data_IF_795476609553
#
_entry.id   IF_795476609553
#
_cell.length_a   1.000
_cell.length_b   1.000
_cell.length_c   1.000
_cell.angle_alpha   90.00
_cell.angle_beta   90.00
_cell.angle_gamma   90.00
#
_symmetry.space_group_name_H-M   'P 1'
#
loop_
_entity.id
_entity.type
_entity.pdbx_description
1 polymer ?
#
# COMPACT_ATOMS: atom_id res chain seq x y z
N UNK A 1 11.37 46.29 26.29
CA UNK A 1 10.59 46.29 27.30
C UNK A 1 10.22 47.73 27.88
N UNK A 2 8.56 47.88 27.91
CA UNK A 2 8.06 49.19 28.87
C UNK A 2 6.79 48.49 29.06
N UNK A 3 6.12 48.61 29.93
CA UNK A 3 4.74 48.82 30.45
C UNK A 3 3.88 50.00 29.43
N UNK A 4 2.64 49.87 29.05
CA UNK A 4 1.13 48.78 29.86
C UNK A 4 0.79 49.55 31.12
N UNK A 5 -0.53 50.46 30.83
CA UNK A 5 -1.61 50.63 31.71
C UNK A 5 -2.53 51.75 31.29
N UNK A 6 -3.77 51.08 30.80
CA UNK A 6 -4.94 52.22 31.69
C UNK A 6 -5.70 53.09 30.91
N UNK A 7 -6.57 53.58 30.33
CA UNK A 7 -7.68 54.27 30.15
C UNK A 7 -8.84 53.51 30.26
N UNK A 8 -10.14 53.87 30.99
CA UNK A 8 -11.11 53.18 30.78
C UNK A 8 -13.03 54.29 30.89
N UNK A 9 -14.14 53.72 30.56
CA UNK A 9 -14.98 54.45 31.46
C UNK A 9 -15.55 55.46 29.62
N UNK A 10 -16.57 55.25 29.54
CA UNK A 10 -18.27 56.12 30.82
C UNK A 10 -19.36 55.46 30.10
N UNK A 11 -20.62 54.86 30.21
CA UNK A 11 -21.93 54.70 29.70
C UNK A 11 -22.69 54.47 28.47
N UNK A 12 -23.60 53.77 28.48
CA UNK A 12 -24.88 53.42 29.16
C UNK A 12 -25.88 54.53 29.16
N UNK A 13 -27.39 54.14 28.33
CA UNK A 13 -28.41 54.80 28.03
C UNK A 13 -29.46 53.08 27.95
N UNK A 14 -30.59 53.49 28.12
CA UNK A 14 -32.05 52.83 28.32
C UNK A 14 -32.86 52.98 26.73
N UNK A 15 -33.67 52.22 26.32
CA UNK A 15 -34.82 50.81 27.02
C UNK A 15 -36.00 51.25 27.14
N UNK A 16 -36.88 51.04 26.53
CA UNK A 16 -38.22 50.53 26.84
C UNK A 16 -39.12 49.40 25.52
N UNK A 17 -39.79 48.80 25.51
CA UNK A 17 -41.39 48.48 26.07
C UNK A 17 -42.44 49.19 24.72
N UNK A 18 -43.61 48.77 24.50
CA UNK A 18 -44.08 47.52 25.04
C UNK A 18 -45.55 47.42 24.07
N UNK A 19 -46.70 46.38 24.55
CA UNK A 19 -47.59 46.22 24.06
C UNK A 19 -47.87 44.95 23.39
N UNK A 20 -48.56 43.98 23.45
CA UNK A 20 -49.69 43.53 23.99
C UNK A 20 -51.13 44.34 23.21
N UNK A 21 -52.25 43.39 22.98
CA UNK A 21 -52.89 42.11 22.82
C UNK A 21 -54.26 42.37 21.96
N UNK A 22 -55.23 40.92 22.12
CA UNK A 22 -55.41 39.92 22.82
C UNK A 22 -56.68 39.45 22.06
N UNK A 23 -57.20 37.74 22.21
CA UNK A 23 -58.42 37.58 21.84
C UNK A 23 -58.55 37.26 20.72
N UNK A 24 -60.02 36.41 20.01
CA UNK A 24 -60.16 34.77 20.87
C UNK A 24 -61.35 34.27 19.58
N UNK A 25 -61.78 33.39 19.51
CA UNK A 25 -63.25 32.20 19.46
C UNK A 25 -63.34 31.82 18.12
N UNK A 26 -63.15 30.05 18.55
CA UNK A 26 -63.81 29.26 17.33
C UNK A 26 -65.66 29.61 17.86
N UNK A 27 -67.14 28.51 17.22
CA UNK A 27 -66.38 27.43 16.54
C UNK A 27 -67.59 27.06 15.43
N UNK A 28 -67.68 25.82 15.23
CA UNK A 28 -68.78 25.09 14.45
C UNK A 28 -68.81 25.05 12.60
N UNK A 29 -69.06 23.93 12.29
CA UNK A 29 -69.59 22.80 12.59
C UNK A 29 -69.61 21.94 11.11
N UNK A 30 -69.74 20.35 11.24
CA UNK A 30 -69.61 19.50 10.03
C UNK A 30 -69.32 18.48 9.16
N UNK A 31 -69.31 17.17 8.96
CA UNK A 31 -68.63 15.89 8.16
C UNK A 31 -68.50 15.85 7.08
N UNK A 32 -66.88 15.21 6.69
CA UNK A 32 -66.75 14.60 5.01
C UNK A 32 -65.47 14.10 5.06
N UNK A 33 -65.72 13.02 5.44
CA UNK A 33 -64.63 11.49 5.15
C UNK A 33 -64.90 11.24 4.24
N UNK A 34 -63.48 11.13 3.56
CA UNK A 34 -62.97 9.82 2.44
C UNK A 34 -61.36 9.95 2.82
N UNK A 35 -60.72 9.05 2.54
CA UNK A 35 -59.52 8.75 1.76
C UNK A 35 -58.69 8.70 0.70
N UNK A 36 -57.81 9.74 0.60
CA UNK A 36 -56.71 8.76 -0.62
C UNK A 36 -55.38 9.65 -0.40
N UNK A 37 -54.26 9.46 0.24
CA UNK A 37 -53.02 9.59 0.03
C UNK A 37 -52.40 10.45 -0.52
N UNK A 38 -52.14 11.70 -0.56
CA UNK A 38 -51.55 12.67 -1.16
C UNK A 38 -49.82 12.11 -1.50
N UNK A 39 -49.36 11.71 -2.36
CA UNK A 39 -48.34 11.40 -3.07
C UNK A 39 -47.19 12.09 -3.09
N UNK A 40 -46.64 11.80 -1.33
CA UNK A 40 -45.43 13.01 -1.41
C UNK A 40 -43.92 12.51 -0.21
N UNK A 41 -44.30 11.46 -0.39
CA UNK A 41 -42.80 10.49 0.12
C UNK A 41 -41.43 10.91 -0.10
N UNK A 42 -41.33 10.21 -1.61
CA UNK A 42 -40.05 9.83 -2.20
C UNK A 42 -39.44 10.70 -2.83
N UNK A 43 -39.53 12.12 -2.52
CA UNK A 43 -38.80 12.87 -2.94
C UNK A 43 -38.06 12.85 -1.40
N UNK A 44 -37.98 12.95 -0.18
CA UNK A 44 -37.10 13.46 1.05
C UNK A 44 -36.59 12.11 1.13
N UNK A 45 -37.37 10.73 0.73
CA UNK A 45 -36.21 9.31 1.31
C UNK A 45 -35.26 9.65 -0.21
N UNK A 46 -35.40 10.00 -1.47
CA UNK A 46 -34.15 10.46 -2.44
C UNK A 46 -33.11 11.06 -1.75
N UNK A 47 -33.63 12.13 -1.27
CA UNK A 47 -32.66 13.60 -0.60
C UNK A 47 -32.28 13.06 0.31
N UNK A 48 -32.36 12.01 1.39
CA UNK A 48 -32.16 10.94 2.30
C UNK A 48 -31.30 9.87 2.27
N UNK A 49 -31.33 9.46 0.59
CA UNK A 49 -30.22 8.60 0.52
C UNK A 49 -29.06 9.41 -0.40
N UNK A 50 -29.57 10.84 -0.66
CA UNK A 50 -28.12 11.78 -0.89
C UNK A 50 -27.82 12.06 0.37
N UNK A 51 -27.54 11.31 1.68
CA UNK A 51 -26.77 11.62 2.86
C UNK A 51 -25.64 11.69 2.56
N UNK A 52 -24.61 12.07 1.41
CA UNK A 52 -23.40 12.03 1.62
C UNK A 52 -22.66 10.75 1.56
N UNK A 53 -22.72 9.78 0.57
CA UNK A 53 -22.02 8.41 0.87
C UNK A 53 -20.70 8.41 1.87
N UNK A 54 -19.83 7.44 2.36
CA UNK A 54 -19.22 7.72 3.29
C UNK A 54 -17.75 7.59 2.28
N UNK A 55 -16.88 8.56 2.58
CA UNK A 55 -15.41 8.57 1.80
C UNK A 55 -15.10 7.61 1.56
N UNK A 56 -14.43 6.58 2.59
CA UNK A 56 -14.14 5.28 2.72
C UNK A 56 -14.71 4.27 1.90
N UNK A 57 -15.91 4.01 1.39
CA UNK A 57 -16.76 3.32 0.88
C UNK A 57 -16.97 3.47 -0.84
N UNK A 58 -16.94 5.12 -0.96
CA UNK A 58 -16.74 5.82 -2.54
C UNK A 58 -15.34 5.40 -2.99
N UNK A 59 -14.61 5.74 -1.95
CA UNK A 59 -12.63 4.90 -1.96
C UNK A 59 -12.78 3.78 -3.28
N UNK A 60 -13.18 3.06 -1.79
CA UNK A 60 -13.32 1.46 -1.81
C UNK A 60 -13.93 0.63 -3.17
N UNK A 61 -14.94 1.19 -3.84
CA UNK A 61 -15.80 0.52 -4.48
C UNK A 61 -15.17 1.86 -5.58
N UNK A 62 -14.72 2.62 -5.74
CA UNK A 62 -14.54 3.86 -6.98
C UNK A 62 -12.86 3.06 -7.51
N UNK A 63 -12.13 2.54 -5.90
CA UNK A 63 -10.92 1.84 -6.72
C UNK A 63 -10.36 0.40 -6.92
N UNK A 64 -11.36 0.37 -7.09
CA UNK A 64 -11.89 -1.37 -6.86
C UNK A 64 -10.77 -2.07 -8.23
N UNK A 65 -11.58 -1.68 -9.57
CA UNK A 65 -10.83 -2.21 -10.78
C UNK A 65 -8.98 -1.52 -10.76
N UNK A 66 -8.94 -0.65 -9.80
CA UNK A 66 -7.53 0.13 -10.24
C UNK A 66 -6.85 -0.79 -9.27
N UNK A 67 -7.33 -0.81 -7.82
CA UNK A 67 -6.39 -2.51 -7.14
C UNK A 67 -6.53 -3.78 -7.87
N UNK A 68 -7.40 -4.11 -8.84
CA UNK A 68 -7.36 -5.40 -9.27
C UNK A 68 -6.46 -5.57 -10.22
N UNK A 69 -6.70 -4.44 -11.05
CA UNK A 69 -5.21 -4.25 -12.15
C UNK A 69 -4.25 -4.04 -11.65
N UNK A 70 -3.48 -3.29 -10.24
CA UNK A 70 -2.54 -3.60 -9.98
C UNK A 70 -1.82 -4.47 -9.47
N UNK A 71 -2.78 -5.34 -8.40
CA UNK A 71 -2.38 -6.62 -8.13
C UNK A 71 -2.13 -7.88 -9.19
N UNK A 72 -2.83 -7.53 -10.38
CA UNK A 72 -2.91 -8.48 -11.37
C UNK A 72 -1.58 -7.41 -12.57
N UNK A 73 -1.10 -6.84 -12.23
CA UNK A 73 0.76 -6.42 -12.98
C UNK A 73 1.32 -7.97 -12.93
N UNK A 74 2.55 -7.55 -13.84
CA UNK A 74 3.55 -8.93 -14.04
C UNK A 74 4.58 -8.91 -12.70
N UNK A 75 4.87 -7.77 -12.79
CA UNK A 75 5.83 -7.26 -11.15
C UNK A 75 5.23 -8.01 -10.30
N UNK A 76 3.65 -7.57 -9.22
CA UNK A 76 3.79 -7.78 -8.21
C UNK A 76 2.60 -9.49 -8.30
N UNK A 77 2.88 -9.99 -9.61
CA UNK A 77 2.43 -11.24 -9.20
C UNK A 77 3.99 -12.24 -9.51
N UNK A 78 4.88 -11.64 -9.90
CA UNK A 78 6.16 -12.14 -9.68
C UNK A 78 6.34 -12.34 -8.77
N UNK A 79 6.53 -11.27 -7.78
CA UNK A 79 7.37 -10.59 -6.34
C UNK A 79 6.15 -11.71 -5.71
N UNK A 80 4.70 -12.24 -5.64
CA UNK A 80 4.52 -12.82 -4.91
C UNK A 80 4.06 -13.99 -4.66
N UNK A 81 5.22 -14.71 -5.90
CA UNK A 81 5.38 -16.04 -5.71
C UNK A 81 6.92 -16.04 -5.38
N UNK A 82 7.49 -15.22 -5.07
CA UNK A 82 9.00 -15.17 -4.74
C UNK A 82 9.97 -15.25 -5.71
N UNK A 83 9.55 -14.49 -6.87
CA UNK A 83 10.55 -14.18 -8.12
C UNK A 83 11.04 -12.87 -8.36
N UNK A 84 11.49 -12.76 -6.81
CA UNK A 84 11.74 -11.42 -7.05
C UNK A 84 13.79 -11.47 -6.51
N UNK A 85 14.07 -10.57 -7.23
CA UNK A 85 15.64 -10.44 -7.44
C UNK A 85 16.56 -9.01 -6.53
N UNK A 86 17.49 -9.15 -5.57
CA UNK A 86 17.70 -8.05 -5.28
C UNK A 86 17.88 -6.93 -5.61
N UNK A 87 18.19 -6.47 -6.34
CA UNK A 87 18.41 -5.67 -7.17
C UNK A 87 17.36 -5.10 -7.88
N UNK A 88 16.16 -5.58 -8.22
CA UNK A 88 14.68 -5.32 -8.35
C UNK A 88 14.25 -4.71 -7.57
N UNK A 89 14.24 -5.71 -6.19
CA UNK A 89 13.37 -5.27 -4.88
C UNK A 89 14.39 -3.70 -4.63
N UNK A 90 15.42 -3.51 -4.60
CA UNK A 90 15.91 -2.32 -4.58
C UNK A 90 15.99 -1.20 -5.04
N UNK A 91 15.69 -1.39 -6.25
CA UNK A 91 14.92 -0.54 -7.23
C UNK A 91 13.50 0.34 -6.84
N UNK A 92 12.82 -1.28 -6.65
CA UNK A 92 11.27 -0.56 -5.32
C UNK A 92 11.17 -0.27 -4.61
N UNK A 93 12.16 -0.45 -3.87
CA UNK A 93 12.45 0.49 -2.45
C UNK A 93 12.89 1.89 -2.50
N UNK A 94 13.97 2.21 -3.63
CA UNK A 94 14.06 3.53 -3.99
C UNK A 94 13.00 4.39 -4.39
N UNK A 95 12.06 3.47 -5.29
CA UNK A 95 11.06 4.17 -5.58
C UNK A 95 9.89 4.47 -4.91
N UNK A 96 9.78 3.77 -3.48
CA UNK A 96 9.01 3.76 -2.22
C UNK A 96 9.32 5.04 -1.88
N UNK A 97 10.91 5.04 -1.52
CA UNK A 97 11.49 6.05 -1.02
C UNK A 97 11.50 7.95 -1.37
N UNK A 98 11.37 7.71 -2.63
CA UNK A 98 10.97 9.10 -2.94
C UNK A 98 9.48 9.59 -2.83
N UNK A 99 8.81 8.40 -3.62
CA UNK A 99 7.25 9.14 -3.07
C UNK A 99 7.02 9.12 -1.78
N UNK A 100 7.04 8.34 -1.06
CA UNK A 100 7.12 8.57 0.88
C UNK A 100 7.88 9.97 0.89
N UNK A 101 8.64 10.68 0.74
CA UNK A 101 9.40 11.61 0.77
C UNK A 101 8.62 12.73 0.51
N UNK A 102 8.22 12.59 -1.06
CA UNK A 102 7.40 13.63 -0.88
C UNK A 102 5.81 13.63 -0.71
N UNK A 103 5.08 12.03 -0.55
CA UNK A 103 3.75 12.20 0.02
C UNK A 103 4.20 12.87 1.59
N UNK A 104 5.05 12.71 2.44
CA UNK A 104 4.99 12.89 3.91
C UNK A 104 5.66 14.40 4.00
N UNK A 105 5.86 15.30 3.38
CA UNK A 105 6.56 16.83 2.94
C UNK A 105 5.13 17.38 2.52
N UNK A 106 4.06 16.56 1.97
CA UNK A 106 2.79 17.61 1.37
C UNK A 106 2.34 17.28 2.82
N UNK A 107 1.58 15.86 3.33
CA UNK A 107 1.39 15.88 4.77
C UNK A 107 1.43 16.51 5.85
N UNK A 108 2.90 17.15 5.54
CA UNK A 108 3.98 18.14 7.08
C UNK A 108 3.06 19.63 6.27
N UNK A 109 3.49 19.72 5.25
CA UNK A 109 2.78 21.55 4.44
C UNK A 109 1.47 21.77 4.83
N UNK A 110 0.60 19.99 4.66
CA UNK A 110 -1.07 20.45 4.85
C UNK A 110 -1.58 19.73 6.07
N UNK A 111 -0.70 19.46 7.32
CA UNK A 111 -1.32 18.76 8.80
C UNK A 111 -2.29 19.80 9.24
N UNK A 112 -2.22 20.98 9.20
CA UNK A 112 -3.17 21.95 9.56
C UNK A 112 -4.36 21.99 8.70
N UNK A 113 -4.52 22.07 7.35
CA UNK A 113 -4.98 21.93 6.57
C UNK A 113 -6.88 21.08 6.65
N UNK A 114 -8.43 21.84 6.93
CA UNK A 114 -9.37 21.20 7.48
C UNK A 114 -9.57 19.76 6.51
N UNK A 115 -9.01 19.86 5.22
CA UNK A 115 -9.66 19.08 4.44
C UNK A 115 -8.42 17.63 4.60
N UNK A 116 -7.63 17.46 5.36
CA UNK A 116 -6.32 16.89 5.79
C UNK A 116 -6.29 15.97 7.47
N UNK A 117 -6.15 17.47 8.19
CA UNK A 117 -5.90 16.72 9.36
C UNK A 117 -6.60 16.39 10.32
N UNK A 118 -7.39 15.51 10.01
CA UNK A 118 -8.11 14.37 10.58
C UNK A 118 -7.09 13.14 10.01
N UNK A 119 -6.74 12.98 9.48
CA UNK A 119 -5.54 11.82 8.96
C UNK A 119 -4.36 12.68 8.82
N UNK A 120 -3.78 13.36 9.69
CA UNK A 120 -2.48 13.56 9.34
C UNK A 120 -1.93 12.29 11.30
N UNK A 121 -1.30 11.54 10.71
CA UNK A 121 -0.81 10.56 12.10
C UNK A 121 0.38 9.95 11.88
N UNK A 122 1.52 10.93 12.11
CA UNK A 122 2.57 10.88 11.50
C UNK A 122 3.63 9.57 12.16
N UNK A 123 3.29 9.87 13.46
CA UNK A 123 3.73 8.61 14.38
C UNK A 123 3.22 6.87 13.75
N UNK A 124 2.05 6.91 13.61
CA UNK A 124 1.81 5.24 13.01
C UNK A 124 1.75 5.08 11.82
N UNK A 125 1.86 6.26 10.84
CA UNK A 125 1.94 5.51 9.42
C UNK A 125 3.33 6.38 9.07
N UNK A 126 3.79 7.35 9.31
CA UNK A 126 5.20 7.64 8.18
C UNK A 126 6.11 6.77 7.71
N UNK A 127 6.37 6.54 6.75
CA UNK A 127 7.56 5.56 6.13
C UNK A 127 8.66 6.26 5.86
N UNK A 128 9.43 7.53 5.82
CA UNK A 128 10.03 7.88 5.42
C UNK A 128 11.27 7.55 5.79
N UNK A 129 11.51 7.66 7.40
CA UNK A 129 12.89 6.91 8.21
C UNK A 129 13.11 5.56 8.29
N UNK A 130 11.79 4.95 8.06
CA UNK A 130 12.24 3.38 7.44
C UNK A 130 12.71 2.43 6.38
N UNK A 131 12.08 3.83 5.23
CA UNK A 131 12.57 3.42 3.89
C UNK A 131 14.43 3.81 4.38
N UNK A 132 14.45 5.36 4.53
CA UNK A 132 16.01 5.60 4.79
C UNK A 132 16.77 4.57 5.44
N UNK A 133 16.13 3.45 6.79
CA UNK A 133 17.33 2.11 7.31
C UNK A 133 17.17 1.61 6.59
N UNK A 134 15.93 0.68 5.24
CA UNK A 134 16.45 0.17 4.19
C UNK A 134 17.62 0.50 2.92
N UNK A 135 16.97 1.78 2.78
CA UNK A 135 18.33 2.65 1.63
C UNK A 135 19.70 2.16 2.59
N UNK A 136 19.91 2.46 3.60
CA UNK A 136 21.19 2.42 4.34
C UNK A 136 21.63 1.26 4.05
N UNK A 137 20.78 0.21 4.29
CA UNK A 137 21.47 -1.46 4.32
C UNK A 137 21.12 -1.69 2.89
N UNK A 138 20.90 -1.36 1.63
CA UNK A 138 20.78 -1.58 0.45
C UNK A 138 22.07 -1.30 -0.34
N UNK A 139 22.84 -0.19 0.06
CA UNK A 139 23.52 0.84 -0.74
C UNK A 139 24.40 1.54 0.28
N UNK A 140 24.46 1.41 1.31
CA UNK A 140 25.46 2.21 2.59
C UNK A 140 24.79 3.35 2.83
N UNK A 141 26.02 3.98 3.53
CA UNK A 141 25.29 5.57 4.58
C UNK A 141 25.72 6.25 3.58
N UNK A 142 26.36 6.37 2.66
CA UNK A 142 26.52 7.00 1.22
C UNK A 142 25.60 6.92 -0.56
N UNK A 143 24.36 6.61 0.69
CA UNK A 143 23.44 5.95 -0.35
C UNK A 143 22.54 7.28 -1.41
N UNK A 144 22.68 8.17 -0.67
CA UNK A 144 22.19 9.72 -1.23
C UNK A 144 22.58 9.69 -2.25
N UNK A 145 24.35 9.39 -2.95
CA UNK A 145 25.07 9.81 -3.54
C UNK A 145 24.71 8.85 -4.92
N UNK A 146 24.19 7.65 -4.89
CA UNK A 146 24.59 6.43 -5.60
C UNK A 146 22.60 5.94 -6.36
N UNK A 147 21.70 6.53 -5.58
CA UNK A 147 20.25 6.57 -6.18
C UNK A 147 19.89 7.96 -7.07
N UNK A 148 18.90 7.33 -7.68
CA UNK A 148 18.20 8.28 -8.33
C UNK A 148 16.56 7.98 -8.50
N UNK A 149 15.76 9.22 -8.71
CA UNK A 149 14.51 8.83 -8.86
C UNK A 149 14.34 8.63 -9.92
N UNK A 150 13.26 7.02 -10.62
CA UNK A 150 13.31 6.71 -11.99
C UNK A 150 12.04 7.87 -12.73
N UNK A 151 11.94 7.65 -13.86
CA UNK A 151 10.99 8.30 -14.42
C UNK A 151 9.37 8.13 -14.03
N UNK A 152 9.04 6.93 -13.86
CA UNK A 152 7.69 6.53 -13.24
C UNK A 152 7.42 7.28 -11.98
N UNK A 153 8.32 6.79 -11.27
CA UNK A 153 8.49 7.50 -9.56
C UNK A 153 8.58 9.00 -9.53
N UNK A 154 9.83 9.55 -10.43
CA UNK A 154 9.82 11.14 -10.61
C UNK A 154 8.09 11.75 -11.16
N UNK A 155 7.66 11.49 -12.23
CA UNK A 155 6.12 11.45 -12.18
C UNK A 155 5.08 11.71 -11.19
N UNK A 156 5.33 10.58 -10.55
CA UNK A 156 4.02 10.66 -9.07
C UNK A 156 4.54 11.43 -7.90
N UNK A 157 5.68 11.79 -7.71
CA UNK A 157 6.57 12.30 -6.58
C UNK A 157 6.16 14.07 -7.42
N UNK A 158 5.76 14.26 -8.78
CA UNK A 158 5.42 15.64 -8.87
C UNK A 158 3.95 15.86 -9.00
N UNK A 159 3.20 14.73 -9.20
CA UNK A 159 1.97 14.94 -9.32
C UNK A 159 1.50 15.30 -7.33
N UNK A 160 2.24 14.30 -6.11
CA UNK A 160 2.24 14.35 -4.95
C UNK A 160 1.94 16.14 -4.66
N UNK A 161 3.37 16.36 -5.14
CA UNK A 161 4.02 17.90 -4.89
C UNK A 161 2.48 19.41 -5.71
N UNK A 162 2.20 18.77 -7.26
CA UNK A 162 1.48 19.55 -7.14
C UNK A 162 0.01 19.28 -6.23
N UNK A 163 -0.24 18.58 -6.30
CA UNK A 163 -1.43 18.44 -5.19
C UNK A 163 -1.66 19.02 -3.63
N UNK A 164 -0.37 18.39 -3.10
CA UNK A 164 -0.75 19.57 -1.64
C UNK A 164 -0.09 20.84 -1.95
N UNK A 165 0.24 21.20 -2.75
CA UNK A 165 0.52 22.89 -3.17
C UNK A 165 -0.50 23.23 -3.39
N UNK A 166 -1.36 23.03 -4.37
CA UNK A 166 -2.34 23.41 -5.17
C UNK A 166 -4.27 23.11 -5.34
N UNK A 167 -3.89 21.66 -4.59
CA UNK A 167 -5.56 20.96 -4.14
C UNK A 167 -5.53 20.20 -2.99
N UNK A 168 -4.69 20.65 -2.15
CA UNK A 168 -4.60 19.71 -0.38
C UNK A 168 -6.03 19.47 -0.22
N UNK A 169 -7.07 19.32 -0.47
CA UNK A 169 -8.51 18.41 -0.42
C UNK A 169 -8.09 17.03 -1.22
N UNK A 170 -7.21 16.91 -2.20
CA UNK A 170 -7.07 15.44 -2.86
C UNK A 170 -6.05 14.46 -2.29
N UNK A 171 -5.17 15.04 -1.13
CA UNK A 171 -3.54 14.97 -0.64
C UNK A 171 -4.64 13.46 0.05
N UNK A 172 -5.78 13.29 0.72
CA UNK A 172 -6.33 12.02 1.56
C UNK A 172 -6.20 11.33 0.26
N UNK A 173 -6.33 11.05 -0.87
CA UNK A 173 -6.42 9.99 -2.02
C UNK A 173 -5.02 9.70 -2.17
N UNK A 174 -3.76 10.28 -2.47
CA UNK A 174 -2.37 9.55 -1.90
C UNK A 174 -1.96 8.71 -0.49
N UNK A 175 -2.65 9.55 -0.10
CA UNK A 175 -2.36 8.75 1.73
C UNK A 175 -3.14 7.84 1.27
N UNK A 176 -4.55 7.55 1.45
CA UNK A 176 -5.46 6.28 1.26
C UNK A 176 -4.77 4.98 0.73
N UNK A 177 -4.27 5.86 -1.10
CA UNK A 177 -3.95 4.18 -1.98
C UNK A 177 -2.62 4.10 -1.38
N UNK A 178 -1.87 4.79 -0.56
CA UNK A 178 -0.40 4.21 -0.41
C UNK A 178 -0.88 3.41 1.12
N UNK A 179 -1.41 4.14 2.23
CA UNK A 179 -1.22 3.71 3.61
C UNK A 179 -1.76 2.39 3.94
N UNK A 180 -3.43 2.61 3.37
CA UNK A 180 -4.72 1.89 3.60
C UNK A 180 -4.19 0.11 2.41
N UNK A 181 -3.31 0.59 1.34
CA UNK A 181 -2.24 -0.88 1.10
C UNK A 181 -1.32 -1.57 1.45
N UNK A 182 -0.30 -0.71 2.34
CA UNK A 182 0.63 -1.15 3.24
C UNK A 182 0.13 -1.99 4.48
N UNK A 183 -0.89 -1.39 4.97
CA UNK A 183 -1.50 -1.72 6.21
C UNK A 183 -2.54 -2.87 5.90
N UNK A 184 -2.55 -3.70 4.72
CA UNK A 184 -3.41 -4.67 4.11
C UNK A 184 -2.02 -5.93 3.37
N UNK A 185 -1.37 -5.66 2.61
CA UNK A 185 -0.41 -6.46 1.68
C UNK A 185 0.83 -5.86 2.31
N UNK A 186 0.92 -5.49 2.88
CA UNK A 186 2.64 -5.35 3.15
C UNK A 186 3.07 -6.16 4.10
N UNK A 187 2.39 -6.72 5.28
CA UNK A 187 2.83 -8.18 5.65
C UNK A 187 3.08 -9.71 4.93
N UNK A 188 1.98 -9.61 4.08
CA UNK A 188 2.62 -10.48 2.72
C UNK A 188 3.89 -10.74 2.32
N UNK A 189 4.38 -9.20 1.37
CA UNK A 189 5.04 -8.65 0.95
C UNK A 189 6.18 -8.82 1.67
N UNK A 190 6.27 -8.36 2.82
CA UNK A 190 7.44 -8.23 3.83
C UNK A 190 8.10 -9.90 3.79
N UNK A 191 7.03 -11.13 4.54
CA UNK A 191 7.55 -12.12 4.64
C UNK A 191 8.21 -12.68 3.08
N UNK A 192 7.39 -12.65 2.18
CA UNK A 192 7.93 -12.96 0.75
C UNK A 192 9.48 -12.46 -0.16
N UNK A 193 9.42 -11.19 0.67
CA UNK A 193 10.69 -10.52 0.66
C UNK A 193 12.00 -11.06 1.67
N UNK A 194 11.18 -11.46 2.54
CA UNK A 194 12.80 -11.77 3.89
C UNK A 194 12.66 -13.46 3.58
N UNK A 195 11.80 -14.27 2.85
CA UNK A 195 12.05 -15.60 2.08
C UNK A 195 12.76 -15.93 0.75
N UNK A 196 12.46 -14.96 -0.02
CA UNK A 196 13.20 -14.98 -1.21
C UNK A 196 14.51 -14.43 -1.94
N UNK A 197 14.71 -13.32 -1.23
CA UNK A 197 15.90 -12.12 -0.45
C UNK A 197 16.79 -12.52 0.26
N UNK A 198 16.01 -13.56 1.16
CA UNK A 198 17.19 -14.02 2.60
C UNK A 198 17.42 -12.71 3.57
N UNK A 199 16.63 -11.92 3.63
CA UNK A 199 17.11 -11.08 4.51
C UNK A 199 17.18 -11.36 6.17
N UNK A 200 17.57 -10.72 6.86
CA UNK A 200 17.55 -11.03 8.75
C UNK A 200 15.97 -11.03 8.82
N UNK A 201 15.77 -12.30 9.77
CA UNK A 201 14.56 -11.89 10.75
C UNK A 201 14.27 -11.07 11.37
N UNK A 202 15.52 -9.75 12.20
CA UNK A 202 15.52 -8.77 12.84
C UNK A 202 14.64 -7.51 11.82
N UNK A 203 14.83 -7.79 10.55
CA UNK A 203 14.19 -6.47 9.99
C UNK A 203 14.56 -6.12 8.72
N UNK A 204 16.14 -6.01 9.42
CA UNK A 204 16.86 -4.79 8.57
C UNK A 204 16.78 -5.28 6.55
N UNK A 205 16.26 -4.19 5.94
CA UNK A 205 16.19 -4.38 4.49
C UNK A 205 14.32 -4.75 4.07
N UNK A 206 13.29 -4.35 5.56
CA UNK A 206 12.27 -4.28 5.06
C UNK A 206 11.57 -3.26 6.45
N UNK A 207 12.28 -2.76 6.68
CA UNK A 207 12.10 -1.54 7.92
C UNK A 207 10.54 -1.06 7.51
N UNK A 208 10.41 -0.68 5.66
CA UNK A 208 9.18 0.21 5.60
C UNK A 208 8.04 -1.02 5.93
N UNK A 209 7.40 -2.20 5.84
CA UNK A 209 6.72 -2.91 6.73
C UNK A 209 6.79 -2.88 8.33
N UNK A 210 7.24 -2.20 8.87
CA UNK A 210 7.40 -2.08 10.40
C UNK A 210 6.69 -1.10 11.10
N UNK A 211 5.06 -1.35 10.98
CA UNK A 211 4.19 -0.20 11.82
C UNK A 211 4.38 -0.25 13.21
N UNK A 212 5.28 -0.10 13.56
CA UNK A 212 5.61 -0.40 15.98
C UNK A 212 5.24 0.38 16.20
N UNK A 213 4.44 1.23 15.78
CA UNK A 213 3.08 2.38 16.06
C UNK A 213 1.83 1.76 16.34
N UNK A 214 1.65 1.11 15.82
CA UNK A 214 0.37 -0.09 14.80
C UNK A 214 0.19 -1.16 15.84
N UNK A 215 -0.56 -1.35 17.37
CA UNK A 215 -0.46 -2.49 17.63
C UNK A 215 -1.72 -3.55 16.59
N UNK A 216 -3.02 -2.76 15.89
CA UNK A 216 -3.57 -4.00 15.15
C UNK A 216 -4.35 -3.08 13.84
N UNK A 217 -3.30 -3.19 12.96
CA UNK A 217 -3.83 -3.22 11.76
C UNK A 217 -5.17 -2.78 10.96
N UNK A 218 -5.94 -3.75 11.63
CA UNK A 218 -7.18 -4.01 11.15
C UNK A 218 -8.31 -2.70 11.91
N UNK A 219 -8.01 -2.53 13.63
CA UNK A 219 -8.35 -2.09 13.89
C UNK A 219 -8.24 0.11 13.75
N UNK A 220 -6.81 -0.10 13.44
CA UNK A 220 -6.36 1.42 12.77
C UNK A 220 -6.68 1.73 11.40
N UNK A 221 -7.10 0.35 10.66
CA UNK A 221 -7.79 0.76 9.28
C UNK A 221 -9.21 0.97 9.56
N UNK A 222 -9.89 1.15 11.41
CA UNK A 222 -11.06 1.00 10.90
C UNK A 222 -11.29 2.70 11.48
N UNK A 223 -10.21 2.95 12.03
CA UNK A 223 -10.12 4.31 12.80
C UNK A 223 -9.59 5.71 11.41
N UNK A 224 -9.29 4.91 10.95
CA UNK A 224 -8.66 6.12 9.82
C UNK A 224 -10.12 6.42 8.45
N UNK A 225 -10.75 4.79 8.14
CA UNK A 225 -12.18 5.00 7.52
C UNK A 225 -12.80 6.24 8.51
N UNK A 226 -13.04 6.22 9.63
CA UNK A 226 -14.28 7.18 10.33
C UNK A 226 -13.18 8.60 10.11
N UNK A 227 -12.11 8.41 10.31
CA UNK A 227 -11.57 10.14 10.19
C UNK A 227 -11.88 10.94 8.84
N UNK A 228 -11.39 9.20 7.67
CA UNK A 228 -12.01 10.14 6.37
C UNK A 228 -13.25 10.83 5.85
N UNK A 229 -14.27 9.88 7.00
CA UNK A 229 -15.69 10.27 7.08
C UNK A 229 -16.22 11.14 7.49
N UNK A 230 -14.92 11.99 8.79
CA UNK A 230 -15.54 12.70 9.25
C UNK A 230 -15.36 14.16 8.66
N UNK A 231 -14.79 14.43 8.01
CA UNK A 231 -14.05 15.26 6.66
C UNK A 231 -15.34 16.23 6.07
N UNK A 232 -15.54 17.26 6.37
CA UNK A 232 -16.62 18.11 5.86
C UNK A 232 -16.44 18.65 4.18
N UNK A 233 -16.98 17.52 3.63
CA UNK A 233 -16.28 17.19 2.02
C UNK A 233 -17.83 17.27 1.13
N UNK A 234 -18.32 17.94 0.35
CA UNK A 234 -18.83 18.23 -0.25
C UNK A 234 -19.15 16.66 -1.30
N UNK A 235 -20.16 16.41 -2.09
CA UNK A 235 -20.10 15.31 -3.04
C UNK A 235 -19.04 15.45 -3.89
N UNK A 236 -18.91 16.96 -4.62
CA UNK A 236 -18.27 16.98 -6.17
C UNK A 236 -16.39 16.96 -5.87
N UNK A 237 -16.14 17.20 -4.34
CA UNK A 237 -15.25 16.89 -3.90
C UNK A 237 -14.49 15.82 -3.21
N UNK A 238 -15.78 14.73 -3.11
CA UNK A 238 -15.35 13.45 -2.86
C UNK A 238 -14.99 12.75 -4.08
N UNK A 239 -16.19 13.09 -4.99
CA UNK A 239 -15.56 12.27 -6.31
C UNK A 239 -14.64 12.68 -7.10
N UNK A 240 -13.71 14.18 -6.81
CA UNK A 240 -12.39 14.07 -7.45
C UNK A 240 -11.57 13.52 -6.37
N UNK A 241 -11.48 13.03 -5.18
CA UNK A 241 -10.87 12.31 -4.58
C UNK A 241 -10.80 10.93 -5.11
N UNK A 242 -11.99 10.21 -5.58
CA UNK A 242 -12.08 9.18 -6.44
C UNK A 242 -11.30 9.35 -7.65
N UNK A 243 -11.16 9.99 -8.06
CA UNK A 243 -10.73 10.37 -9.50
C UNK A 243 -9.01 10.20 -9.19
N UNK A 244 -8.73 11.25 -7.83
CA UNK A 244 -7.03 11.11 -8.11
C UNK A 244 -6.75 9.98 -7.16
N UNK A 245 -7.62 9.28 -6.66
CA UNK A 245 -6.99 7.60 -6.42
C UNK A 245 -6.52 6.70 -7.47
N UNK A 246 -7.53 6.97 -8.24
CA UNK A 246 -7.52 5.96 -9.31
C UNK A 246 -6.17 6.47 -10.13
N UNK A 247 -6.00 7.63 -10.05
CA UNK A 247 -4.76 7.83 -10.72
C UNK A 247 -3.27 7.82 -10.18
N UNK A 248 -3.72 7.59 -8.69
CA UNK A 248 -2.60 7.38 -7.45
C UNK A 248 -2.26 6.09 -7.84
N UNK A 249 -3.34 5.03 -8.23
CA UNK A 249 -3.19 3.86 -9.01
C UNK A 249 -2.47 3.76 -10.10
N UNK A 250 -2.62 4.24 -10.94
CA UNK A 250 -1.89 4.62 -12.21
C UNK A 250 -0.43 4.74 -12.03
N UNK A 251 -0.15 5.35 -11.59
CA UNK A 251 1.44 6.06 -11.28
C UNK A 251 1.83 4.99 -10.14
N UNK A 252 1.31 4.08 -9.37
CA UNK A 252 1.92 2.78 -8.80
C UNK A 252 1.93 1.66 -10.06
N UNK A 253 1.11 1.19 -10.79
CA UNK A 253 1.05 0.73 -11.99
C UNK A 253 2.66 0.90 -13.04
N UNK A 254 2.30 2.47 -13.35
CA UNK A 254 3.50 2.82 -14.09
C UNK A 254 5.09 2.42 -13.66
N UNK A 255 5.09 2.62 -12.37
CA UNK A 255 6.47 1.65 -11.83
C UNK A 255 6.46 0.56 -11.40
N UNK A 256 5.19 -0.59 -11.44
CA UNK A 256 5.96 -1.92 -11.40
C UNK A 256 5.70 -1.98 -12.85
N UNK A 257 4.96 -1.23 -14.27
CA UNK A 257 5.95 -2.05 -15.51
C UNK A 257 7.36 -1.33 -15.73
N UNK A 258 7.39 0.11 -15.32
CA UNK A 258 9.16 0.46 -15.30
C UNK A 258 10.27 -0.87 -14.36
N UNK A 259 9.13 -1.53 -13.18
CA UNK A 259 10.18 -2.37 -12.55
C UNK A 259 10.19 -3.82 -13.58
N UNK A 260 9.30 -4.36 -13.97
CA UNK A 260 9.43 -5.02 -15.08
C UNK A 260 10.27 -5.52 -16.36
N UNK A 261 10.31 -4.09 -16.82
CA UNK A 261 11.21 -3.80 -17.29
C UNK A 261 12.70 -3.54 -17.70
N UNK A 262 12.99 -2.74 -16.19
CA UNK A 262 13.73 -2.72 -15.39
C UNK A 262 14.84 -4.41 -14.95
N UNK A 263 13.90 -5.38 -14.98
CA UNK A 263 13.61 -6.86 -14.76
C UNK A 263 13.90 -7.97 -15.80
N UNK A 264 13.49 -7.63 -16.87
CA UNK A 264 13.77 -8.08 -18.04
C UNK A 264 14.72 -7.75 -18.99
N UNK A 265 15.48 -6.66 -18.90
CA UNK A 265 17.27 -6.34 -18.87
C UNK A 265 18.19 -6.72 -17.80
N UNK A 266 18.29 -6.90 -16.84
CA UNK A 266 18.90 -7.18 -15.51
C UNK A 266 19.24 -9.17 -15.96
N UNK A 267 17.60 -9.68 -16.75
CA UNK A 267 17.87 -11.22 -16.88
C UNK A 267 18.63 -11.27 -18.18
N UNK A 268 18.88 -10.30 -19.40
CA UNK A 268 19.21 -10.51 -20.37
C UNK A 268 20.60 -10.46 -19.90
N UNK A 269 21.52 -9.65 -19.24
CA UNK A 269 22.77 -9.34 -19.14
C UNK A 269 23.14 -10.81 -18.38
N UNK A 270 22.26 -11.76 -17.69
CA UNK A 270 22.66 -12.90 -16.65
C UNK A 270 23.01 -13.77 -17.96
N UNK A 271 22.46 -13.13 -19.15
CA UNK A 271 22.15 -14.98 -20.55
C UNK A 271 23.72 -14.26 -21.11
N UNK A 272 24.27 -13.27 -21.56
CA UNK A 272 24.93 -12.73 -22.41
C UNK A 272 26.26 -12.68 -21.33
N UNK A 273 26.86 -12.18 -20.42
CA UNK A 273 28.16 -12.66 -19.17
C UNK A 273 27.84 -14.61 -19.02
N UNK A 274 27.22 -15.30 -19.63
CA UNK A 274 27.17 -16.39 -19.69
C UNK A 274 28.10 -17.22 -19.72
N UNK A 275 29.51 -17.40 -19.62
CA UNK A 275 30.52 -18.08 -19.71
C UNK A 275 30.38 -19.49 -20.52
N UNK A 276 30.94 -19.81 -21.77
CA UNK A 276 30.05 -20.87 -23.04
C UNK A 276 29.88 -22.07 -21.96
N UNK A 277 28.34 -22.45 -22.29
CA UNK A 277 28.45 -23.79 -21.60
C UNK A 277 28.64 -24.92 -22.35
N UNK A 278 30.04 -25.47 -22.14
CA UNK A 278 31.01 -26.10 -22.78
C UNK A 278 30.15 -27.58 -23.01
N UNK A 279 29.84 -27.96 -23.86
CA UNK A 279 28.58 -28.78 -24.92
C UNK A 279 28.85 -30.18 -24.25
N UNK A 280 29.72 -30.86 -23.67
CA UNK A 280 30.06 -32.16 -23.35
C UNK A 280 31.16 -32.47 -24.38
N UNK A 281 31.48 -32.03 -25.88
CA UNK A 281 32.41 -32.46 -27.10
C UNK A 281 33.52 -32.11 -26.91
N UNK A 282 34.05 -31.52 -25.61
CA UNK A 282 35.46 -31.94 -25.71
C UNK A 282 36.32 -32.83 -25.28
N UNK A 283 37.15 -33.17 -26.39
CA UNK A 283 38.59 -34.59 -25.95
C UNK A 283 38.58 -33.98 -24.46
N UNK A 284 38.37 -34.72 -23.58
CA UNK A 284 38.99 -35.04 -21.83
C UNK A 284 40.50 -34.83 -21.74
N UNK A 285 41.16 -35.45 -22.85
CA UNK A 285 42.42 -35.22 -23.06
C UNK A 285 43.52 -33.95 -22.97
N UNK A 286 42.40 -33.01 -23.50
CA UNK A 286 42.69 -31.70 -23.24
C UNK A 286 42.52 -30.92 -22.35
N UNK A 287 42.02 -31.56 -21.29
CA UNK A 287 41.59 -30.63 -20.01
C UNK A 287 42.75 -30.46 -18.97
N UNK A 288 43.31 -29.38 -18.93
CA UNK A 288 44.65 -28.74 -17.93
C UNK A 288 44.53 -29.61 -16.34
N UNK A 289 43.41 -29.99 -15.83
CA UNK A 289 43.10 -30.53 -14.78
C UNK A 289 42.85 -31.75 -14.25
N UNK A 290 43.08 -32.54 -15.75
CA UNK A 290 43.22 -34.11 -15.89
C UNK A 290 44.86 -34.27 -16.53
N UNK A 291 45.42 -33.28 -16.97
CA UNK A 291 47.10 -33.80 -17.52
C UNK A 291 47.57 -34.11 -16.36
N UNK A 292 47.58 -33.45 -15.04
CA UNK A 292 48.68 -33.49 -14.22
C UNK A 292 48.30 -34.55 -13.19
N UNK A 293 47.72 -35.61 -13.22
CA UNK A 293 47.37 -37.13 -12.81
C UNK A 293 47.73 -38.17 -13.17
N UNK A 294 48.49 -38.49 -13.98
CA UNK A 294 49.47 -39.27 -14.64
C UNK A 294 50.21 -40.19 -13.36
N UNK A 295 50.78 -39.29 -12.71
CA UNK A 295 52.10 -40.39 -11.94
C UNK A 295 51.26 -39.92 -10.62
N UNK A 296 50.38 -41.66 -10.05
CA UNK A 296 50.40 -41.98 -8.57
C UNK A 296 49.62 -43.50 -9.13
N UNK A 297 50.02 -44.30 -8.66
CA UNK A 297 49.26 -45.80 -8.42
C UNK A 297 48.78 -45.81 -7.21
N UNK A 298 47.56 -46.65 -7.25
CA UNK A 298 47.03 -47.36 -6.58
C UNK A 298 46.79 -46.61 -5.05
N UNK A 299 45.58 -46.48 -4.17
CA UNK A 299 45.31 -47.16 -2.82
C UNK A 299 43.20 -47.24 -3.13
N UNK A 300 42.85 -48.08 -2.30
CA UNK A 300 41.41 -48.73 -2.44
C UNK A 300 40.13 -47.62 -1.31
N UNK A 301 39.30 -48.00 -2.31
CA UNK A 301 38.20 -48.29 -1.01
C UNK A 301 37.64 -47.26 -0.44
N UNK A 302 36.40 -46.27 -0.89
CA UNK A 302 35.48 -45.49 0.42
C UNK A 302 33.94 -45.37 -0.30
N UNK A 303 33.28 -45.98 0.35
CA UNK A 303 31.59 -46.44 -0.59
C UNK A 303 30.87 -45.25 0.22
N UNK A 304 30.56 -43.88 -0.43
CA UNK A 304 29.92 -42.63 -0.09
C UNK A 304 28.04 -43.37 -0.28
N UNK A 305 27.72 -43.04 1.23
CA UNK A 305 26.06 -43.67 1.21
C UNK A 305 25.24 -42.96 0.64
N UNK A 306 25.74 -42.09 -0.24
CA UNK A 306 24.21 -40.81 -0.71
C UNK A 306 23.53 -40.72 -1.96
N UNK A 307 24.18 -42.37 -2.70
CA UNK A 307 23.55 -42.18 -4.09
C UNK A 307 22.12 -43.51 -3.79
N UNK A 308 21.94 -44.12 -2.62
CA UNK A 308 20.83 -45.17 -2.60
C UNK A 308 19.99 -44.42 -2.38
N UNK A 309 19.61 -43.08 -1.75
CA UNK A 309 18.73 -42.02 -1.25
C UNK A 309 17.20 -41.75 -2.59
N UNK A 310 18.12 -41.38 -4.00
CA UNK A 310 17.13 -40.82 -4.57
C UNK A 310 16.55 -42.27 -5.51
N UNK A 311 16.85 -43.52 -5.04
CA UNK A 311 15.81 -44.62 -5.49
C UNK A 311 14.76 -44.59 -4.98
N UNK A 312 14.82 -44.48 -3.63
CA UNK A 312 13.45 -44.42 -3.16
C UNK A 312 11.93 -43.61 -3.38
N UNK A 313 12.18 -42.82 -3.90
CA UNK A 313 11.47 -41.62 -4.02
C UNK A 313 10.71 -41.81 -5.55
N UNK A 314 10.90 -42.43 -6.72
CA UNK A 314 10.24 -42.72 -7.80
C UNK A 314 9.05 -43.89 -7.46
N UNK A 315 8.54 -44.57 -6.46
CA UNK A 315 7.79 -45.41 -6.31
C UNK A 315 6.42 -44.63 -6.42
N UNK A 316 5.20 -45.42 -7.27
CA UNK A 316 4.25 -44.55 -7.28
C UNK A 316 3.50 -44.55 -6.22
N UNK A 317 3.74 -45.47 -5.22
CA UNK A 317 2.68 -45.72 -4.25
C UNK A 317 3.40 -44.44 -3.26
N UNK A 318 3.72 -43.55 -2.90
CA UNK A 318 4.45 -42.53 -2.18
C UNK A 318 3.75 -41.62 -2.56
N UNK A 319 3.60 -41.17 -4.19
CA UNK A 319 2.84 -40.06 -4.94
C UNK A 319 1.03 -40.07 -4.16
N UNK A 320 0.70 -41.18 -4.16
CA UNK A 320 -0.95 -40.84 -3.29
C UNK A 320 -0.83 -40.78 -1.82
N UNK A 321 0.20 -40.57 -1.44
CA UNK A 321 0.15 -40.31 0.09
C UNK A 321 0.45 -39.04 0.26
N UNK A 322 1.07 -38.40 -0.93
CA UNK A 322 1.55 -37.18 -0.68
C UNK A 322 0.46 -36.22 -1.22
N UNK A 323 0.17 -36.91 -2.50
CA UNK A 323 -1.50 -36.10 -2.61
C UNK A 323 -2.72 -35.88 -1.74
N UNK A 324 -2.78 -36.94 -0.77
CA UNK A 324 -3.75 -37.17 0.29
C UNK A 324 -3.84 -36.08 0.94
N UNK A 325 -2.54 -35.92 1.78
CA UNK A 325 -2.16 -34.67 2.70
C UNK A 325 -2.40 -33.42 1.99
N UNK A 326 -1.86 -33.09 1.07
CA UNK A 326 -2.61 -31.48 0.47
C UNK A 326 -3.81 -31.08 0.63
N UNK A 327 -4.71 -32.06 -0.16
CA UNK A 327 -6.09 -32.15 0.24
C UNK A 327 -6.64 -32.20 1.77
N UNK A 328 -5.95 -32.26 2.76
CA UNK A 328 -6.31 -32.28 3.83
C UNK A 328 -6.09 -30.86 4.13
N UNK A 329 -5.40 -30.74 4.04
CA UNK A 329 -4.36 -29.22 4.48
C UNK A 329 -5.30 -28.01 4.09
N UNK A 330 -5.47 -28.46 2.48
CA UNK A 330 -6.45 -26.91 1.30
C UNK A 330 -7.66 -27.09 2.39
N UNK A 331 -8.45 -28.31 2.76
CA UNK A 331 -9.85 -28.53 3.62
C UNK A 331 -9.52 -27.92 4.79
N UNK A 332 -8.70 -28.08 5.36
CA UNK A 332 -8.39 -27.30 6.89
C UNK A 332 -8.18 -25.67 7.23
N UNK A 333 -7.53 -25.20 5.70
CA UNK A 333 -7.61 -23.70 5.48
C UNK A 333 -8.42 -22.93 5.29
N UNK A 334 -9.53 -23.77 4.09
CA UNK A 334 -10.74 -23.13 3.50
C UNK A 334 -12.02 -23.23 4.88
N UNK A 335 -11.79 -23.98 5.57
CA UNK A 335 -12.51 -23.56 6.89
C UNK A 335 -12.30 -22.65 7.29
N UNK A 336 -11.08 -22.34 7.73
CA UNK A 336 -10.60 -21.45 8.71
C UNK A 336 -10.52 -20.01 8.04
N UNK A 337 -11.25 -19.65 6.61
CA UNK A 337 -11.01 -18.27 6.17
C UNK A 337 -13.17 -18.09 5.63
N UNK A 338 -13.59 -18.78 6.39
CA UNK A 338 -15.07 -18.59 6.80
C UNK A 338 -15.95 -17.93 7.75
#
# INVERSE_FOLDING_TARGET
>A
MNSASDIARTRRVSAQESHSATMSAEPETAEGVDESEKKSSGASEKENHTRMADLSELLKEGTKEAHDRAENTQFVKDFLKGNIRKELFKLATTALYFTYSALEEEMERNKDHPAFAPLYFPMELHRKEALTKDMEYFFGEDWGEKVQCSEAAQKYVERIHYVGQNEPELLVAHAYTRYMGDLSGGQVLKKVAQRALKLPSTGEGTQFYLFENVDNAQQFKQLYRARMNALDLNLKTKERIVEEANRAFEYNMQIFDELDQAGSLLAKETLEDGLPVHDGKGDVRKCPYYAAKSDRGALEGSSCPFRTALAVLSKPSLQFILAAGVALVAGLLAWYYM
#
